data_IF_030917392639
#
_entry.id   IF_030917392639
#
_cell.length_a   1.000
_cell.length_b   1.000
_cell.length_c   1.000
_cell.angle_alpha   90.00
_cell.angle_beta   90.00
_cell.angle_gamma   90.00
#
_symmetry.space_group_name_H-M   'P 1'
#
loop_
_entity.id
_entity.type
_entity.pdbx_description
1 polymer ?
#
# COMPACT_ATOMS: atom_id res chain seq x y z
N UNK A 1 14.91 27.14 36.38
CA UNK A 1 14.68 27.31 35.34
C UNK A 1 16.09 27.09 34.42
N UNK A 2 15.77 26.14 33.65
CA UNK A 2 16.49 25.47 32.29
C UNK A 2 15.33 24.95 30.96
N UNK A 3 14.82 25.29 30.65
CA UNK A 3 13.83 25.21 29.62
C UNK A 3 14.19 23.78 28.92
N UNK A 4 13.86 22.68 28.98
CA UNK A 4 13.18 21.50 28.27
C UNK A 4 12.54 21.37 26.96
N UNK A 5 13.24 21.79 26.01
CA UNK A 5 12.88 22.16 24.95
C UNK A 5 13.28 20.42 24.11
N UNK A 6 12.99 19.81 24.24
CA UNK A 6 12.73 18.61 24.20
C UNK A 6 12.39 18.99 22.59
N UNK A 7 13.73 18.53 21.73
CA UNK A 7 13.86 18.41 20.01
C UNK A 7 12.91 17.51 19.90
N UNK A 8 11.22 17.89 19.43
CA UNK A 8 10.45 17.48 18.38
C UNK A 8 10.98 16.79 17.14
N UNK A 9 11.80 15.31 17.21
CA UNK A 9 12.95 14.93 16.25
C UNK A 9 12.01 14.97 15.27
N UNK A 10 12.47 15.20 14.14
CA UNK A 10 11.97 14.96 12.78
C UNK A 10 11.77 12.78 12.27
N UNK A 11 10.83 13.02 12.83
CA UNK A 11 10.16 11.49 12.79
C UNK A 11 9.30 10.88 11.10
N UNK A 12 9.41 9.84 11.26
CA UNK A 12 8.42 9.54 9.91
C UNK A 12 6.82 9.63 10.81
N UNK A 13 6.05 9.63 9.80
CA UNK A 13 4.65 9.63 10.08
C UNK A 13 4.00 9.21 8.64
N UNK A 14 2.73 8.72 9.18
CA UNK A 14 1.81 9.09 8.04
C UNK A 14 1.66 10.27 7.44
N UNK A 15 1.79 9.22 5.76
CA UNK A 15 1.69 11.12 4.89
C UNK A 15 -0.14 11.54 4.90
N UNK A 16 -0.40 13.04 5.69
CA UNK A 16 -1.11 13.63 5.87
C UNK A 16 -2.69 12.99 4.87
N UNK A 17 -3.76 12.64 5.55
CA UNK A 17 -4.88 12.23 4.98
C UNK A 17 -5.86 12.82 5.51
N UNK A 18 -7.06 12.99 4.80
CA UNK A 18 -8.14 13.40 5.36
C UNK A 18 -9.32 12.29 5.31
N UNK A 19 -10.52 11.99 6.23
CA UNK A 19 -11.17 11.52 6.61
C UNK A 19 -12.80 12.34 6.48
N UNK A 20 -12.85 11.90 5.24
CA UNK A 20 -14.64 12.56 4.62
C UNK A 20 -15.67 12.44 5.14
N UNK A 21 -15.72 10.92 5.32
CA UNK A 21 -17.09 9.91 6.28
C UNK A 21 -16.49 8.72 6.96
N UNK A 22 -17.08 8.92 7.66
CA UNK A 22 -17.23 7.49 8.30
C UNK A 22 -19.29 7.10 8.57
N UNK A 23 -18.95 5.42 7.79
CA UNK A 23 -20.09 4.84 7.56
C UNK A 23 -20.32 3.29 8.62
N UNK A 24 -21.30 3.19 8.99
CA UNK A 24 -21.90 2.08 9.76
C UNK A 24 -21.65 0.63 8.69
N UNK A 25 -21.94 0.77 7.56
CA UNK A 25 -22.05 -0.46 6.93
C UNK A 25 -21.86 0.37 5.35
N UNK A 26 -21.40 -0.99 5.06
CA UNK A 26 -21.11 -0.81 3.19
C UNK A 26 -21.31 -2.65 2.59
N UNK A 27 -21.94 -2.08 1.73
CA UNK A 27 -21.63 -3.74 0.35
C UNK A 27 -21.81 -3.44 -1.18
N UNK A 28 -20.48 -3.13 -0.91
CA UNK A 28 -19.91 -3.13 -2.40
C UNK A 28 -18.85 -3.28 -2.71
N UNK A 29 -17.97 -3.40 -4.13
CA UNK A 29 -17.02 -3.16 -4.25
C UNK A 29 -16.47 -2.03 -4.52
N UNK A 30 -15.42 -1.36 -4.07
CA UNK A 30 -15.27 -0.06 -3.91
C UNK A 30 -15.06 0.78 -5.45
N UNK A 31 -15.09 1.85 -5.77
CA UNK A 31 -15.10 2.19 -7.01
C UNK A 31 -13.75 1.86 -7.51
N UNK A 32 -12.48 2.10 -6.34
CA UNK A 32 -11.38 2.49 -6.81
C UNK A 32 -10.80 1.30 -7.16
N UNK A 33 -11.16 -0.14 -6.49
CA UNK A 33 -11.01 -0.74 -6.95
C UNK A 33 -11.65 -1.82 -7.97
N UNK A 34 -12.46 -0.99 -8.66
CA UNK A 34 -13.03 -1.25 -10.11
C UNK A 34 -12.58 -0.56 -11.21
N UNK A 35 -12.08 0.68 -11.17
CA UNK A 35 -11.79 1.39 -11.97
C UNK A 35 -10.40 0.98 -11.98
N UNK A 36 -9.01 0.25 -11.17
CA UNK A 36 -8.22 -0.40 -11.93
C UNK A 36 -7.96 -1.94 -12.41
N UNK A 37 -9.59 -2.14 -12.52
CA UNK A 37 -9.97 -3.98 -12.97
C UNK A 37 -9.48 -5.00 -12.34
N UNK A 38 -9.41 -4.37 -10.94
CA UNK A 38 -9.48 -5.72 -10.56
C UNK A 38 -10.57 -7.24 -10.83
N UNK A 39 -11.43 -6.75 -10.16
CA UNK A 39 -12.31 -7.55 -10.48
C UNK A 39 -11.98 -8.45 -11.87
N UNK A 40 -11.95 -8.17 -12.72
CA UNK A 40 -11.40 -8.92 -14.55
C UNK A 40 -10.59 -9.47 -14.64
N UNK A 41 -9.44 -9.79 -13.46
CA UNK A 41 -8.49 -10.48 -13.47
C UNK A 41 -8.87 -11.61 -12.26
N UNK A 42 -9.67 -11.51 -11.24
CA UNK A 42 -9.42 -12.43 -9.94
C UNK A 42 -9.96 -13.52 -10.06
N UNK A 43 -10.25 -14.83 -11.43
CA UNK A 43 -10.57 -15.69 -11.67
C UNK A 43 -8.97 -15.84 -12.20
N UNK A 44 -7.90 -15.31 -13.06
CA UNK A 44 -7.22 -16.29 -13.31
C UNK A 44 -5.91 -15.92 -12.63
N UNK A 45 -5.76 -14.72 -11.42
CA UNK A 45 -5.27 -14.42 -9.87
C UNK A 45 -5.27 -15.19 -9.33
N UNK A 46 -6.45 -16.43 -8.87
CA UNK A 46 -7.09 -17.12 -7.61
C UNK A 46 -7.34 -15.93 -6.52
N UNK A 47 -7.51 -14.37 -7.07
CA UNK A 47 -7.96 -13.13 -6.03
C UNK A 47 -6.95 -13.27 -5.19
N UNK A 48 -5.62 -13.30 -5.32
CA UNK A 48 -4.21 -12.99 -4.44
C UNK A 48 -4.10 -14.04 -3.79
N UNK A 49 -4.54 -15.64 -3.64
CA UNK A 49 -4.53 -16.76 -2.94
C UNK A 49 -2.87 -16.82 -2.36
N UNK A 50 -2.53 -17.24 -1.39
CA UNK A 50 -1.54 -17.73 -0.59
C UNK A 50 -0.44 -16.31 -1.11
N UNK A 51 -0.41 -15.18 -1.50
CA UNK A 51 0.42 -14.33 -1.19
C UNK A 51 0.44 -13.44 0.06
N UNK A 52 1.52 -12.86 0.54
CA UNK A 52 1.61 -12.28 2.11
C UNK A 52 2.11 -10.75 1.68
N UNK A 53 1.37 -9.69 1.69
CA UNK A 53 1.40 -8.58 1.87
C UNK A 53 2.06 -8.04 3.39
N UNK A 54 2.57 -7.48 3.80
CA UNK A 54 3.07 -6.65 4.91
C UNK A 54 2.44 -5.26 5.06
N UNK A 55 1.45 -5.22 6.17
CA UNK A 55 1.50 -3.88 6.38
C UNK A 55 1.74 -2.95 7.37
N UNK A 56 3.12 -2.07 6.86
CA UNK A 56 3.86 -1.16 8.05
C UNK A 56 2.73 0.02 8.38
N UNK A 57 2.55 -0.06 9.11
CA UNK A 57 1.46 1.03 9.16
C UNK A 57 0.36 1.13 10.91
N UNK A 58 -0.37 2.19 11.30
CA UNK A 58 -0.92 2.37 12.75
C UNK A 58 -0.71 0.71 13.24
N UNK A 59 -1.36 -0.35 12.82
CA UNK A 59 -1.94 -1.67 13.48
C UNK A 59 -3.21 -1.82 12.38
N UNK A 60 -3.79 -2.75 13.03
CA UNK A 60 -4.89 -3.27 12.26
C UNK A 60 -6.34 -3.64 13.41
N UNK A 61 -7.42 -3.56 13.35
CA UNK A 61 -8.52 -3.95 13.83
C UNK A 61 -8.53 -5.80 13.30
N UNK A 62 -7.70 -6.23 14.02
CA UNK A 62 -7.62 -8.07 14.08
C UNK A 62 -9.34 -8.22 13.87
N UNK A 63 -10.01 -7.93 14.45
CA UNK A 63 -11.13 -8.21 14.61
C UNK A 63 -12.39 -7.84 13.54
N UNK A 64 -12.15 -6.81 12.59
CA UNK A 64 -12.71 -6.77 11.69
C UNK A 64 -13.45 -7.78 10.55
N UNK A 65 -15.00 -7.62 10.45
CA UNK A 65 -15.31 -8.96 9.82
C UNK A 65 -14.73 -9.28 8.34
N UNK A 66 -14.67 -7.90 7.74
CA UNK A 66 -13.52 -8.23 6.30
C UNK A 66 -12.05 -8.56 6.45
N UNK A 67 -11.72 -8.72 7.40
CA UNK A 67 -10.21 -8.87 7.87
C UNK A 67 -9.47 -9.81 8.37
N UNK A 68 -10.76 -9.76 9.34
CA UNK A 68 -10.18 -11.50 10.76
C UNK A 68 -9.21 -12.54 9.90
N UNK A 69 -9.88 -13.02 9.00
CA UNK A 69 -9.84 -14.06 8.13
C UNK A 69 -8.49 -13.62 7.12
N UNK A 70 -8.36 -12.84 7.06
CA UNK A 70 -7.30 -12.52 5.84
C UNK A 70 -5.74 -11.95 7.14
N UNK A 71 -6.14 -12.01 8.46
CA UNK A 71 -4.65 -11.29 8.87
C UNK A 71 -3.89 -12.47 9.49
N UNK A 72 -2.75 -13.35 9.16
CA UNK A 72 -1.90 -14.53 10.13
C UNK A 72 -1.37 -13.65 10.86
N UNK A 73 -1.13 -12.68 11.05
CA UNK A 73 0.05 -11.99 12.23
C UNK A 73 0.73 -10.90 12.33
N UNK A 74 1.40 -10.54 12.93
CA UNK A 74 1.42 -9.20 12.96
C UNK A 74 2.73 -8.88 14.15
N UNK A 75 2.98 -7.77 14.69
CA UNK A 75 4.04 -7.39 15.46
C UNK A 75 3.95 -5.98 15.22
N UNK A 76 3.96 -5.45 17.05
CA UNK A 76 4.00 -4.04 17.31
C UNK A 76 5.62 -3.78 17.43
N UNK A 77 6.26 -2.69 16.62
CA UNK A 77 7.14 -2.07 16.67
C UNK A 77 7.49 -0.76 17.72
N UNK A 78 6.29 -0.63 18.06
CA UNK A 78 5.74 1.52 18.67
C UNK A 78 5.82 0.83 20.27
N UNK A 79 5.83 2.16 20.68
CA UNK A 79 6.03 2.22 22.31
C UNK A 79 4.05 2.08 22.65
N UNK A 80 3.25 2.13 22.05
CA UNK A 80 1.56 2.37 22.28
C UNK A 80 1.50 0.38 23.04
N UNK A 81 1.25 0.83 23.83
CA UNK A 81 0.29 -0.35 24.34
C UNK A 81 1.11 -1.09 25.45
N UNK A 82 2.48 -0.65 25.79
CA UNK A 82 3.43 -0.67 27.04
C UNK A 82 4.74 -1.63 25.64
N UNK A 83 4.80 -1.15 24.73
CA UNK A 83 5.67 -1.92 24.26
C UNK A 83 5.48 -3.32 24.30
N UNK A 84 4.01 -3.68 24.17
CA UNK A 84 3.63 -5.25 23.86
C UNK A 84 3.82 -5.39 22.34
N UNK A 85 4.71 -6.65 21.92
CA UNK A 85 4.65 -6.97 20.38
C UNK A 85 3.80 -7.72 19.84
N UNK A 86 2.77 -8.42 20.85
CA UNK A 86 1.92 -8.96 19.98
C UNK A 86 0.88 -7.81 19.89
N UNK A 87 0.69 -7.16 20.55
CA UNK A 87 -0.47 -5.39 20.63
C UNK A 87 -0.39 -4.91 19.09
N UNK A 88 -0.89 -5.69 18.02
CA UNK A 88 -0.74 -4.35 16.69
C UNK A 88 -2.36 -4.14 16.70
N UNK A 89 -2.77 -3.84 17.23
CA UNK A 89 -4.43 -3.19 17.54
C UNK A 89 -3.98 -1.59 16.77
N UNK A 90 -4.95 -1.20 15.99
CA UNK A 90 -5.34 -0.09 15.43
C UNK A 90 -5.84 0.45 16.35
N UNK A 91 -5.32 1.92 16.98
CA UNK A 91 -5.35 3.16 17.32
C UNK A 91 -5.43 4.40 16.90
N UNK A 92 -5.28 4.51 15.50
CA UNK A 92 -5.43 5.30 14.82
C UNK A 92 -6.61 5.35 13.28
N UNK A 93 -6.97 4.21 12.79
CA UNK A 93 -7.68 3.88 12.08
C UNK A 93 -7.26 3.72 10.11
N UNK A 94 -5.91 4.31 10.18
CA UNK A 94 -5.33 4.22 8.80
C UNK A 94 -5.03 2.84 8.49
N UNK A 95 -4.37 2.49 9.49
CA UNK A 95 -3.71 0.74 8.78
C UNK A 95 -4.92 0.02 8.90
N UNK A 96 -6.24 -0.12 9.60
CA UNK A 96 -7.60 -0.78 8.97
C UNK A 96 -7.66 -0.50 7.72
N UNK A 97 -8.04 0.80 7.43
CA UNK A 97 -8.61 1.78 6.05
C UNK A 97 -7.55 0.63 5.27
N UNK A 98 -6.00 1.02 5.03
CA UNK A 98 -5.04 0.27 3.91
C UNK A 98 -5.04 -1.10 4.36
N UNK A 99 -5.31 -2.15 5.14
CA UNK A 99 -5.48 -3.13 4.91
C UNK A 99 -6.68 -3.70 3.65
N UNK A 100 -8.02 -2.96 3.99
CA UNK A 100 -9.32 -3.00 3.71
C UNK A 100 -9.01 -3.23 2.59
N UNK A 101 -8.58 -1.75 1.58
CA UNK A 101 -8.43 -1.78 0.27
C UNK A 101 -7.11 -3.02 -0.50
N UNK A 102 -6.28 -3.70 0.56
CA UNK A 102 -5.76 -4.44 -0.15
C UNK A 102 -6.03 -5.92 -0.14
N UNK A 103 -6.90 -6.78 1.20
CA UNK A 103 -7.34 -7.79 1.30
C UNK A 103 -8.57 -7.94 1.77
N UNK A 104 -9.90 -6.46 2.18
CA UNK A 104 -11.02 -7.43 2.33
C UNK A 104 -11.55 -8.46 1.67
N UNK A 105 -12.32 -9.41 2.12
CA UNK A 105 -12.72 -10.87 1.97
C UNK A 105 -14.01 -10.47 1.33
N UNK A 106 -14.12 -10.89 0.38
CA UNK A 106 -15.29 -11.52 -0.12
C UNK A 106 -16.18 -12.33 1.02
N UNK A 107 -17.50 -11.64 1.69
CA UNK A 107 -18.24 -12.52 2.99
C UNK A 107 -19.66 -11.93 3.00
N UNK A 108 -20.01 -12.01 1.54
CA UNK A 108 -21.47 -11.07 1.39
C UNK A 108 -21.86 -10.02 1.90
N UNK A 109 -21.24 -9.44 2.66
CA UNK A 109 -21.29 -7.63 3.67
C UNK A 109 -20.32 -7.17 3.39
N UNK A 110 -19.86 -5.81 4.19
CA UNK A 110 -18.66 -5.08 3.90
C UNK A 110 -17.85 -4.45 2.37
N UNK A 111 -16.98 -5.05 2.17
CA UNK A 111 -16.35 -4.24 0.94
C UNK A 111 -15.47 -5.15 0.64
N UNK A 112 -15.16 -5.32 -0.73
CA UNK A 112 -13.48 -6.31 -1.50
C UNK A 112 -12.88 -5.16 -1.71
N UNK A 113 -11.51 -5.73 -1.34
CA UNK A 113 -9.94 -5.32 -1.43
C UNK A 113 -9.88 -5.97 -2.88
N UNK A 114 -8.91 -5.01 -3.17
CA UNK A 114 -8.34 -5.81 -4.66
C UNK A 114 -7.87 -6.68 -5.06
N UNK A 115 -7.23 -7.74 -3.97
CA UNK A 115 -7.12 -9.08 -3.69
C UNK A 115 -7.46 -9.74 -2.43
N UNK A 116 -8.86 -9.82 -2.37
CA UNK A 116 -9.68 -10.81 -1.13
C UNK A 116 -9.06 -11.92 -0.80
N UNK A 117 -8.17 -12.64 -1.23
CA UNK A 117 -7.81 -14.00 -0.99
C UNK A 117 -5.97 -13.93 -0.20
N UNK A 118 -5.76 -12.71 -0.46
CA UNK A 118 -3.99 -12.30 -0.19
C UNK A 118 -4.39 -12.29 1.36
N UNK A 119 -2.97 -12.71 2.01
CA UNK A 119 -3.41 -12.72 3.57
C UNK A 119 -2.03 -11.64 3.40
N UNK A 120 -2.55 -10.86 4.80
CA UNK A 120 -2.18 -9.56 5.67
C UNK A 120 -1.23 -10.18 6.99
N UNK A 121 0.08 -9.30 6.77
CA UNK A 121 1.21 -9.49 7.90
C UNK A 121 0.92 -8.00 8.39
N UNK A 122 0.49 -7.76 9.49
CA UNK A 122 0.10 -6.40 10.71
C UNK A 122 1.16 -6.11 11.07
N UNK A 123 2.32 -5.10 10.68
CA UNK A 123 3.11 -4.50 11.18
C UNK A 123 2.98 -3.25 11.73
N UNK A 124 2.59 -2.71 13.19
CA UNK A 124 2.27 -1.79 13.48
C UNK A 124 3.87 -0.97 14.16
N UNK A 125 4.46 0.14 13.19
CA UNK A 125 5.67 0.74 13.12
C UNK A 125 4.99 2.25 13.46
N UNK A 126 4.06 2.93 13.50
CA UNK A 126 3.17 4.10 14.04
C UNK A 126 2.14 4.16 14.44
N UNK A 127 2.90 4.99 15.73
CA UNK A 127 1.66 5.08 17.20
C UNK A 127 0.23 5.90 16.54
N UNK A 128 -1.07 5.71 17.42
CA UNK A 128 -2.07 6.44 17.38
C UNK A 128 -2.07 7.74 16.44
N UNK A 129 -0.56 8.77 16.96
CA UNK A 129 -0.94 9.80 16.85
C UNK A 129 -0.52 9.94 15.03
N UNK A 130 -0.02 8.70 13.87
CA UNK A 130 0.37 8.47 13.24
C UNK A 130 2.25 9.26 13.16
N UNK A 131 2.54 9.23 14.04
CA UNK A 131 4.05 8.95 14.01
C UNK A 131 4.86 8.03 14.50
N UNK A 132 6.06 8.31 14.30
CA UNK A 132 6.94 6.77 14.23
C UNK A 132 8.43 7.21 13.95
N UNK A 133 9.19 6.24 14.22
CA UNK A 133 10.83 6.56 14.58
C UNK A 133 11.29 5.47 12.97
N UNK A 134 12.11 5.82 12.26
CA UNK A 134 13.15 5.36 11.33
C UNK A 134 13.78 3.82 11.76
N UNK A 135 13.89 3.96 13.14
CA UNK A 135 14.27 2.49 13.24
C UNK A 135 13.08 1.59 13.73
N UNK A 136 12.16 1.90 13.99
CA UNK A 136 10.97 1.19 14.03
C UNK A 136 10.46 0.30 12.46
N UNK A 137 10.66 0.84 11.52
CA UNK A 137 10.59 0.94 9.99
C UNK A 137 11.67 -0.08 9.84
N UNK A 138 12.83 -0.01 10.37
CA UNK A 138 13.76 -0.48 9.48
C UNK A 138 13.76 -1.64 10.00
N UNK A 139 13.24 -2.01 11.53
CA UNK A 139 13.51 -3.16 12.40
C UNK A 139 11.96 -4.26 11.54
N UNK A 140 11.36 -3.37 11.28
CA UNK A 140 9.84 -4.60 11.07
C UNK A 140 10.22 -4.33 9.14
N UNK A 141 11.16 -3.71 8.29
CA UNK A 141 11.25 -4.28 7.04
C UNK A 141 12.33 -5.49 6.98
N UNK A 142 13.41 -5.81 8.14
CA UNK A 142 14.03 -6.89 8.52
C UNK A 142 12.94 -7.92 9.09
N UNK A 143 12.57 -7.76 9.81
CA UNK A 143 11.29 -8.39 10.15
C UNK A 143 10.69 -9.13 9.15
N UNK A 144 10.07 -8.10 8.30
CA UNK A 144 9.01 -8.48 7.11
C UNK A 144 9.72 -9.90 5.85
N UNK A 145 11.41 -9.66 6.19
CA UNK A 145 12.13 -10.13 4.98
C UNK A 145 12.08 -12.01 5.65
N UNK A 146 12.45 -11.86 7.16
CA UNK A 146 12.58 -12.79 7.42
C UNK A 146 11.69 -13.93 7.89
N UNK A 147 10.35 -12.98 7.73
CA UNK A 147 8.94 -13.59 8.56
C UNK A 147 8.83 -14.29 8.00
N UNK A 148 8.57 -15.82 8.66
CA UNK A 148 8.04 -17.31 7.81
C UNK A 148 6.78 -17.58 8.92
N UNK A 149 5.35 -17.53 8.07
CA UNK A 149 4.23 -18.26 8.63
C UNK A 149 4.30 -19.46 8.74
N UNK A 150 3.03 -20.38 9.56
CA UNK A 150 3.20 -21.45 9.73
C UNK A 150 3.30 -22.70 8.87
N UNK A 151 2.88 -22.29 7.86
CA UNK A 151 2.91 -22.65 6.50
C UNK A 151 4.10 -22.62 5.31
N UNK A 152 5.21 -21.95 6.11
CA UNK A 152 6.31 -21.20 5.65
C UNK A 152 6.22 -20.51 4.47
N UNK A 153 4.64 -19.53 4.83
CA UNK A 153 4.27 -18.66 4.08
C UNK A 153 5.28 -17.12 4.34
N UNK A 154 5.93 -16.26 3.19
CA UNK A 154 6.60 -15.92 2.80
C UNK A 154 6.47 -14.18 2.58
N UNK A 155 6.85 -13.12 3.20
CA UNK A 155 6.33 -11.34 2.45
C UNK A 155 7.00 -11.81 1.23
N UNK A 156 5.66 -11.23 0.29
CA UNK A 156 6.53 -10.97 -1.05
C UNK A 156 6.48 -9.61 -1.29
N UNK A 157 5.09 -8.40 -0.46
CA UNK A 157 5.13 -7.54 -1.04
C UNK A 157 4.89 -6.28 0.32
N UNK A 158 5.38 -5.82 0.51
CA UNK A 158 5.84 -4.42 1.63
C UNK A 158 4.62 -3.12 1.33
N UNK A 159 3.93 -3.07 1.70
CA UNK A 159 3.47 -1.75 1.33
C UNK A 159 3.39 -1.01 3.01
N UNK A 160 3.82 0.02 2.40
CA UNK A 160 3.81 1.33 3.65
C UNK A 160 3.26 3.12 2.75
N UNK A 161 2.31 3.08 3.58
CA UNK A 161 1.96 4.54 3.57
C UNK A 161 1.86 6.21 4.86
N UNK A 162 3.33 5.83 4.36
CA UNK A 162 4.43 6.77 5.83
C UNK A 162 5.74 7.63 4.64
N UNK A 163 6.08 8.51 5.68
CA UNK A 163 6.76 8.89 4.79
C UNK A 163 7.57 10.17 5.96
N UNK A 164 8.81 10.45 5.54
CA UNK A 164 9.70 11.66 6.21
C UNK A 164 10.13 11.92 5.36
N UNK A 165 10.89 13.41 6.08
CA UNK A 165 11.85 14.09 4.84
C UNK A 165 13.29 14.19 4.78
N UNK A 166 13.56 12.63 5.73
CA UNK A 166 15.19 12.56 5.26
C UNK A 166 15.52 11.45 4.72
N UNK A 167 16.29 11.52 3.89
CA UNK A 167 17.32 9.97 3.74
C UNK A 167 17.80 9.64 4.73
N UNK A 168 17.78 8.13 5.19
CA UNK A 168 18.58 7.52 6.30
C UNK A 168 18.79 6.33 5.28
N UNK A 169 20.60 6.35 5.62
CA UNK A 169 21.03 5.21 4.79
C UNK A 169 20.93 3.74 5.42
N UNK A 170 20.67 3.19 6.60
CA UNK A 170 20.29 1.79 6.85
C UNK A 170 18.89 2.05 6.88
N UNK A 171 18.02 2.78 6.26
CA UNK A 171 16.71 2.58 5.48
C UNK A 171 16.90 2.26 4.37
N UNK A 172 17.44 2.64 3.51
CA UNK A 172 17.50 2.12 2.50
C UNK A 172 18.74 1.29 2.20
N UNK A 173 19.20 0.87 2.82
CA UNK A 173 20.14 -0.30 2.67
C UNK A 173 18.74 -1.66 3.60
N UNK A 174 18.13 -1.46 4.00
CA UNK A 174 16.90 -2.69 4.08
C UNK A 174 16.41 -2.77 3.26
N UNK A 175 15.64 -1.62 2.33
CA UNK A 175 15.04 -1.81 1.53
C UNK A 175 15.53 -3.14 0.15
N UNK A 176 17.01 -2.03 -0.02
CA UNK A 176 17.51 -2.74 -1.30
C UNK A 176 17.83 -4.03 -0.84
N UNK A 177 17.73 -4.63 0.54
CA UNK A 177 18.16 -5.98 0.83
C UNK A 177 16.75 -6.91 1.11
N UNK A 178 15.17 -5.68 1.34
CA UNK A 178 14.30 -6.57 0.55
C UNK A 178 13.89 -7.00 -0.57
N UNK A 179 14.48 -6.18 -1.10
CA UNK A 179 14.68 -6.21 -3.07
C UNK A 179 15.19 -7.50 -3.57
N UNK A 180 16.05 -7.22 -3.01
CA UNK A 180 17.43 -8.26 -2.94
C UNK A 180 17.06 -10.27 -3.18
N UNK A 181 15.82 -9.53 -1.98
CA UNK A 181 14.87 -11.00 -1.52
C UNK A 181 14.19 -11.71 -2.45
N UNK A 182 13.28 -10.79 -3.81
CA UNK A 182 12.20 -10.56 -4.40
C UNK A 182 11.24 -10.28 -3.08
N UNK A 183 11.46 -9.24 -2.60
CA UNK A 183 9.98 -8.65 -2.06
C UNK A 183 9.87 -6.91 -2.61
N UNK A 184 8.65 -6.91 -2.76
CA UNK A 184 8.35 -5.60 -3.59
C UNK A 184 8.25 -4.39 -2.55
N UNK A 185 8.46 -4.20 -2.82
CA UNK A 185 8.31 -2.72 -1.70
C UNK A 185 7.93 -1.11 -1.97
N UNK A 186 6.47 -1.09 -2.03
CA UNK A 186 5.30 -0.05 -2.60
C UNK A 186 5.21 1.18 -1.28
N UNK A 187 5.41 1.92 -1.70
CA UNK A 187 5.54 3.23 -0.65
C UNK A 187 4.41 4.40 -1.39
N UNK A 188 3.96 5.08 -0.44
CA UNK A 188 3.10 6.50 -1.09
C UNK A 188 4.01 7.52 -1.30
N UNK A 189 3.69 8.51 -2.37
CA UNK A 189 4.28 9.92 -2.80
C UNK A 189 4.86 10.61 -1.78
N UNK A 190 3.60 10.74 -0.76
CA UNK A 190 3.40 11.75 0.00
C UNK A 190 2.82 12.60 -0.58
N UNK A 191 1.64 14.00 0.21
CA UNK A 191 0.77 14.75 -0.12
C UNK A 191 0.86 16.10 0.67
N UNK A 192 2.51 16.50 -0.05
CA UNK A 192 2.55 17.77 0.10
C UNK A 192 3.20 18.52 -1.33
N UNK A 193 2.10 18.32 -2.16
CA UNK A 193 2.36 18.53 -3.80
C UNK A 193 0.99 19.38 -4.13
N UNK A 194 1.70 20.57 -4.98
CA UNK A 194 0.81 22.25 -5.12
C UNK A 194 0.18 22.31 -6.33
N UNK A 195 -0.10 20.70 -6.66
CA UNK A 195 -0.86 20.60 -8.39
C UNK A 195 0.38 21.47 -9.69
N UNK A 196 1.39 21.73 -9.38
CA UNK A 196 2.58 21.83 -10.10
C UNK A 196 3.95 20.86 -10.03
N UNK A 197 3.49 20.60 -11.56
CA UNK A 197 4.66 19.39 -12.23
C UNK A 197 6.15 19.43 -11.78
N UNK A 198 6.32 21.17 -11.81
CA UNK A 198 8.01 22.01 -11.96
C UNK A 198 8.54 21.84 -10.68
N UNK A 199 7.28 21.87 -9.17
CA UNK A 199 7.98 21.37 -8.22
C UNK A 199 7.98 19.95 -7.63
N UNK A 200 9.42 19.90 -6.94
CA UNK A 200 9.68 18.39 -6.64
C UNK A 200 9.65 18.58 -5.12
N UNK A 201 9.02 17.56 -4.83
CA UNK A 201 8.46 17.03 -3.56
C UNK A 201 8.93 15.87 -3.03
N UNK A 202 9.88 15.74 -2.21
CA UNK A 202 10.26 13.88 -2.09
C UNK A 202 9.85 13.72 -0.42
N UNK A 203 9.25 12.35 -0.46
CA UNK A 203 9.01 11.98 0.83
C UNK A 203 9.81 10.36 1.08
N UNK A 204 10.64 9.97 1.40
CA UNK A 204 11.43 8.87 1.98
C UNK A 204 10.58 7.74 3.07
N UNK A 205 10.39 6.80 2.70
CA UNK A 205 11.57 5.67 1.60
C UNK A 205 10.95 6.10 0.02
N UNK A 206 9.59 6.77 0.08
CA UNK A 206 8.81 6.23 -1.35
C UNK A 206 10.30 6.93 -2.56
N UNK A 207 10.56 7.78 -2.56
CA UNK A 207 12.17 8.23 -3.16
C UNK A 207 13.00 7.75 -3.43
N UNK A 208 13.33 6.34 -3.14
CA UNK A 208 14.02 5.54 -3.52
C UNK A 208 13.92 4.48 -4.45
N UNK A 209 15.19 4.56 -5.55
CA UNK A 209 14.86 3.94 -6.58
C UNK A 209 14.43 2.60 -6.83
N UNK A 210 14.63 2.03 -5.80
CA UNK A 210 14.20 0.33 -5.38
C UNK A 210 12.42 0.26 -4.89
N UNK A 211 11.89 1.59 -4.39
CA UNK A 211 10.68 1.79 -4.39
C UNK A 211 9.62 1.54 -5.45
N UNK A 212 8.56 1.18 -5.40
CA UNK A 212 7.56 1.37 -6.08
C UNK A 212 6.89 2.69 -5.43
N UNK A 213 6.85 3.68 -6.09
CA UNK A 213 6.26 5.19 -6.03
C UNK A 213 5.13 5.49 -6.18
N UNK A 214 4.09 5.25 -5.62
CA UNK A 214 2.66 5.29 -5.90
C UNK A 214 2.12 6.75 -5.37
N UNK A 215 1.90 7.64 -6.76
CA UNK A 215 1.23 8.77 -6.39
C UNK A 215 -0.50 8.41 -6.38
N UNK A 216 -1.58 9.70 -6.27
CA UNK A 216 -3.17 9.32 -6.61
C UNK A 216 -3.29 10.51 -7.52
N UNK A 217 -4.92 9.90 -8.01
CA UNK A 217 -5.32 10.10 -8.93
C UNK A 217 -6.84 9.76 -7.89
N UNK A 218 -7.80 11.04 -8.49
CA UNK A 218 -9.54 10.63 -8.36
C UNK A 218 -10.63 9.84 -9.03
N UNK A 219 -11.64 9.79 -8.87
CA UNK A 219 -12.44 8.53 -9.41
C UNK A 219 -12.39 8.70 -11.08
N UNK A 220 -12.21 10.19 -11.43
CA UNK A 220 -12.37 10.70 -12.42
C UNK A 220 -11.13 10.80 -13.20
N UNK A 221 -10.19 10.51 -13.02
CA UNK A 221 -8.37 9.92 -13.52
C UNK A 221 -8.01 11.07 -13.77
N UNK A 222 -8.27 12.05 -12.98
CA UNK A 222 -7.44 13.42 -12.63
C UNK A 222 -6.13 13.13 -11.51
N UNK A 223 -5.53 13.80 -11.60
CA UNK A 223 -4.14 13.72 -10.25
C UNK A 223 -4.65 14.15 -9.37
N UNK A 224 -4.55 14.19 -8.32
CA UNK A 224 -4.88 14.74 -6.89
C UNK A 224 -3.99 16.13 -6.63
N UNK A 225 -4.55 16.81 -6.49
CA UNK A 225 -3.72 18.08 -6.21
C UNK A 225 -2.67 18.14 -5.08
N UNK A 226 -2.83 17.42 -3.87
CA UNK A 226 -2.23 17.13 -2.77
C UNK A 226 -0.50 16.00 -2.99
N UNK A 227 -1.01 15.08 -4.31
CA UNK A 227 0.30 14.07 -4.53
C UNK A 227 1.46 14.77 -5.14
N UNK A 228 2.66 14.33 -4.19
CA UNK A 228 3.81 14.95 -4.87
C UNK A 228 4.00 14.80 -6.06
N UNK A 229 5.28 15.39 -6.95
CA UNK A 229 5.50 15.28 -7.95
C UNK A 229 6.93 15.04 -7.65
N UNK A 230 7.95 13.81 -8.07
CA UNK A 230 8.86 14.10 -8.69
C UNK A 230 9.31 13.05 -9.64
N UNK A 231 10.53 12.93 -9.70
CA UNK A 231 11.34 11.74 -10.85
C UNK A 231 11.28 10.57 -10.52
N UNK A 232 11.11 10.19 -9.50
CA UNK A 232 11.25 8.83 -9.08
C UNK A 232 9.55 8.09 -8.61
N UNK A 233 8.42 8.90 -9.07
CA UNK A 233 7.22 8.06 -9.26
C UNK A 233 7.05 7.21 -10.23
N UNK A 234 6.46 5.85 -10.10
CA UNK A 234 6.10 5.18 -10.93
C UNK A 234 5.18 4.98 -11.77
N UNK A 235 4.26 5.15 -10.92
CA UNK A 235 2.62 5.20 -11.66
C UNK A 235 1.85 5.62 -9.96
N UNK A 236 0.29 5.74 -10.76
CA UNK A 236 -0.50 6.53 -10.07
C UNK A 236 -1.89 5.68 -10.01
N UNK A 237 -2.75 5.61 -8.89
CA UNK A 237 -3.53 4.79 -8.27
C UNK A 237 -4.59 5.40 -7.85
N UNK A 238 -6.06 4.51 -7.78
CA UNK A 238 -7.02 5.70 -6.68
C UNK A 238 -6.73 6.47 -4.99
N UNK A 239 -6.28 7.63 -5.03
CA UNK A 239 -6.20 7.88 -4.13
C UNK A 239 -7.05 8.99 -3.27
N UNK A 240 -8.33 9.66 -3.78
CA UNK A 240 -8.85 10.51 -3.34
C UNK A 240 -10.78 9.78 -3.52
N UNK A 241 -11.32 9.98 -2.19
CA UNK A 241 -12.55 9.34 -1.98
C UNK A 241 -12.95 7.74 -1.93
N UNK A 242 -11.89 7.16 -1.04
CA UNK A 242 -11.03 5.74 -1.09
C UNK A 242 -12.14 5.01 0.13
N UNK A 243 -13.85 4.63 0.17
CA UNK A 243 -13.86 3.42 0.81
C UNK A 243 -13.25 2.39 1.24
N UNK A 244 -13.27 2.11 2.26
CA UNK A 244 -12.30 0.96 3.55
C UNK A 244 -12.94 0.82 4.07
N UNK A 245 -12.48 -0.35 4.99
CA UNK A 245 -12.55 -0.80 6.58
C UNK A 245 -12.12 0.35 7.70
N UNK A 246 -12.83 0.36 8.26
CA UNK A 246 -12.34 1.46 9.41
C UNK A 246 -12.70 0.79 11.54
N UNK A 247 -11.36 0.95 11.89
CA UNK A 247 -12.27 0.49 13.34
C UNK A 247 -13.54 0.38 14.28
N UNK A 248 -13.86 -1.00 14.71
CA UNK A 248 -14.96 -0.86 15.65
C UNK A 248 -15.77 -1.64 14.03
N UNK A 249 -15.63 -2.28 13.53
CA UNK A 249 -16.06 -2.65 12.28
C UNK A 249 -17.15 -2.29 12.09
N UNK A 250 -16.66 -0.77 11.18
CA UNK A 250 -17.36 0.57 10.22
C UNK A 250 -16.15 0.38 9.26
N UNK A 251 -16.58 1.15 8.29
CA UNK A 251 -15.94 1.86 6.94
C UNK A 251 -15.49 3.37 7.05
N UNK A 252 -14.71 3.68 6.39
CA UNK A 252 -14.49 4.94 6.23
C UNK A 252 -14.17 5.54 4.71
N UNK A 253 -14.30 6.90 4.63
CA UNK A 253 -14.07 7.34 2.89
C UNK A 253 -12.67 8.34 3.42
N UNK A 254 -11.59 8.03 2.83
CA UNK A 254 -10.44 8.70 2.60
C UNK A 254 -9.82 9.06 1.60
N UNK A 255 -9.21 10.41 1.96
CA UNK A 255 -8.11 10.72 0.59
C UNK A 255 -6.59 11.51 0.61
N UNK A 256 -5.63 10.44 0.36
CA UNK A 256 -4.33 10.88 -0.09
C UNK A 256 -3.44 9.87 -0.74
N UNK A 257 -2.39 10.15 -0.86
CA UNK A 257 -1.80 8.97 -1.75
C UNK A 257 -1.60 7.97 -0.66
N UNK A 258 -1.52 7.65 0.13
CA UNK A 258 -2.07 6.48 1.28
C UNK A 258 -3.34 5.51 1.17
N UNK A 259 -3.84 6.05 0.33
CA UNK A 259 -5.17 5.10 -0.40
C UNK A 259 -4.65 4.99 -1.57
N UNK A 260 -4.08 5.37 -2.45
CA UNK A 260 -3.24 4.71 -3.62
C UNK A 260 -2.63 3.95 -3.65
N UNK A 261 -1.06 3.60 -2.58
CA UNK A 261 -0.65 2.71 -2.24
C UNK A 261 -1.12 1.18 -1.91
N UNK A 262 -2.25 1.00 -1.39
CA UNK A 262 -2.71 -0.23 -0.97
C UNK A 262 -3.57 -0.80 -2.01
N UNK A 263 -3.76 0.33 -3.13
CA UNK A 263 -4.44 -0.37 -4.75
C UNK A 263 -3.05 -1.70 -5.38
N UNK A 264 -2.16 -0.06 -5.38
CA UNK A 264 -0.58 -1.39 -6.05
C UNK A 264 -0.32 -2.38 -5.48
N UNK A 265 -0.65 -1.95 -4.08
CA UNK A 265 0.04 -3.91 -3.27
C UNK A 265 -0.85 -4.48 -3.62
N UNK A 266 -2.30 -4.57 -3.68
CA UNK A 266 -3.24 -5.13 -3.51
C UNK A 266 -3.20 -6.25 -5.30
N UNK A 267 -2.73 -4.74 -6.07
CA UNK A 267 -2.72 -5.27 -7.97
C UNK A 267 -1.81 -6.40 -7.95
N UNK A 268 -0.59 -6.15 -7.56
CA UNK A 268 0.97 -7.05 -6.98
C UNK A 268 0.65 -8.58 -6.83
N UNK A 269 -0.34 -8.60 -5.93
CA UNK A 269 -0.82 -9.96 -4.95
C UNK A 269 -1.47 -10.74 -6.53
N UNK A 270 -2.54 -10.10 -6.98
CA UNK A 270 -3.14 -10.82 -7.84
C UNK A 270 -2.10 -11.21 -9.51
N UNK A 271 -1.01 -9.69 -9.83
CA UNK A 271 0.03 -10.43 -10.68
C UNK A 271 1.10 -10.98 -10.53
N UNK A 272 1.17 -11.26 -9.18
CA UNK A 272 2.61 -12.30 -8.70
C UNK A 272 1.51 -13.51 -9.25
N UNK A 273 0.66 -13.74 -8.26
CA UNK A 273 -0.60 -15.23 -8.53
C UNK A 273 -0.71 -15.31 -9.67
N UNK A 274 -0.86 -14.69 -10.44
CA UNK A 274 -1.53 -14.69 -12.34
C UNK A 274 -0.28 -15.14 -13.31
N UNK A 275 0.84 -14.54 -13.16
CA UNK A 275 1.66 -14.91 -13.81
C UNK A 275 2.99 -15.94 -13.30
N UNK A 276 2.87 -16.25 -11.83
CA UNK A 276 3.64 -17.44 -11.94
C UNK A 276 2.90 -18.89 -11.92
N UNK A 277 1.95 -18.26 -12.00
CA UNK A 277 0.57 -19.42 -12.74
C UNK A 277 0.90 -19.96 -14.22
N UNK A 278 0.81 -18.59 -15.40
CA UNK A 278 0.85 -18.46 -16.51
C UNK A 278 2.71 -18.82 -16.78
N UNK A 279 3.15 -18.78 -16.30
CA UNK A 279 4.71 -18.83 -16.60
C UNK A 279 5.08 -20.63 -15.50
N UNK A 280 4.36 -20.97 -14.73
CA UNK A 280 4.49 -22.28 -14.38
C UNK A 280 5.71 -22.50 -12.88
N UNK A 281 6.69 -21.15 -12.41
CA UNK A 281 7.18 -20.84 -11.73
C UNK A 281 7.31 -19.60 -11.23
N UNK A 282 8.20 -19.63 -10.21
CA UNK A 282 8.48 -17.90 -9.62
C UNK A 282 8.89 -16.52 -10.42
N UNK A 283 8.80 -15.72 -9.83
CA UNK A 283 8.65 -14.59 -11.16
C UNK A 283 9.71 -13.79 -9.55
N UNK A 284 10.30 -13.20 -10.54
CA UNK A 284 11.27 -12.03 -9.00
C UNK A 284 10.70 -10.72 -9.20
N UNK A 285 11.39 -10.05 -8.27
CA UNK A 285 10.93 -8.59 -7.93
C UNK A 285 10.97 -7.96 -9.50
N UNK A 286 12.07 -7.72 -10.47
CA UNK A 286 12.20 -6.45 -11.15
C UNK A 286 10.94 -7.68 -12.51
N UNK A 287 10.58 -8.55 -12.58
CA UNK A 287 10.26 -9.43 -13.70
C UNK A 287 8.58 -9.14 -13.40
N UNK A 288 8.39 -8.67 -11.83
CA UNK A 288 6.58 -8.44 -11.21
C UNK A 288 6.49 -7.07 -11.33
N UNK A 289 7.42 -6.38 -11.28
CA UNK A 289 7.69 -4.69 -11.31
C UNK A 289 7.50 -4.81 -13.08
N UNK A 290 7.87 -5.27 -13.72
CA UNK A 290 8.00 -5.01 -15.21
C UNK A 290 6.51 -5.47 -15.95
N UNK A 291 5.54 -6.44 -15.10
CA UNK A 291 4.29 -6.78 -15.15
C UNK A 291 4.03 -5.55 -14.96
N UNK A 292 3.81 -4.99 -13.66
CA UNK A 292 2.94 -3.88 -13.18
C UNK A 292 2.62 -3.00 -14.10
N UNK A 293 4.18 -2.27 -14.62
CA UNK A 293 4.29 -0.86 -15.63
C UNK A 293 3.86 -1.17 -16.83
N UNK A 294 3.75 -2.43 -17.15
CA UNK A 294 2.95 -2.96 -18.93
C UNK A 294 1.14 -3.00 -18.21
N UNK A 295 1.10 -2.80 -17.49
CA UNK A 295 -0.33 -2.46 -17.13
C UNK A 295 -0.77 -0.98 -16.60
N UNK A 296 0.06 -0.16 -16.52
CA UNK A 296 -0.46 1.54 -17.29
C UNK A 296 -1.02 2.15 -18.26
N UNK A 297 -1.91 2.88 -17.94
CA UNK A 297 -2.32 3.71 -19.27
C UNK A 297 -2.15 5.12 -18.78
N UNK A 298 -1.12 5.86 -19.77
CA UNK A 298 -0.64 7.33 -19.47
C UNK A 298 -2.19 8.37 -19.50
N UNK A 299 -2.15 9.39 -18.75
CA UNK A 299 -3.23 10.40 -18.36
C UNK A 299 -3.10 11.56 -18.89
N UNK A 300 -1.59 11.97 -19.93
CA UNK A 300 -1.27 13.06 -20.51
C UNK A 300 -0.43 14.05 -19.35
N UNK A 301 -0.55 13.53 -18.19
CA UNK A 301 0.33 14.61 -17.49
C UNK A 301 1.41 14.61 -17.73
N UNK A 302 2.89 15.21 -17.22
CA UNK A 302 3.96 14.71 -17.07
C UNK A 302 4.25 13.69 -16.18
N UNK A 303 5.72 12.87 -16.81
CA UNK A 303 6.05 11.91 -16.10
C UNK A 303 6.44 12.14 -14.27
N UNK A 304 6.69 13.42 -14.02
CA UNK A 304 7.01 13.39 -12.63
C UNK A 304 5.66 13.94 -11.84
N UNK A 305 4.42 13.68 -12.59
CA UNK A 305 3.46 13.36 -11.42
C UNK A 305 2.75 12.48 -12.14
N UNK A 306 2.92 11.49 -13.48
CA UNK A 306 1.78 10.41 -13.27
C UNK A 306 2.70 9.27 -13.48
N UNK A 307 4.11 9.54 -13.64
CA UNK A 307 5.08 8.42 -13.58
C UNK A 307 4.86 7.41 -14.93
N UNK A 308 4.45 5.95 -15.02
CA UNK A 308 4.26 5.29 -16.16
C UNK A 308 1.92 5.41 -16.60
N UNK A 309 1.59 5.99 -15.49
CA UNK A 309 0.64 6.38 -15.91
C UNK A 309 -0.46 5.86 -14.65
N UNK A 310 -1.92 5.37 -15.29
CA UNK A 310 -2.96 4.84 -14.39
C UNK A 310 -2.69 3.09 -14.24
N UNK A 311 -2.50 2.37 -13.26
CA UNK A 311 -2.98 1.28 -13.26
C UNK A 311 -4.31 0.63 -13.80
N UNK A 312 -4.42 -0.03 -14.71
CA UNK A 312 -5.10 -0.81 -15.72
C UNK A 312 -4.62 -2.61 -15.75
N UNK A 313 -5.15 -3.24 -14.43
CA UNK A 313 -5.03 -4.28 -14.54
C UNK A 313 -5.24 -5.85 -16.12
N UNK A 314 -6.23 -4.71 -16.86
CA UNK A 314 -6.44 -5.68 -18.22
C UNK A 314 -6.04 -4.95 -19.52
N UNK A 315 -4.89 -3.99 -19.32
CA UNK A 315 -4.58 -3.43 -20.61
C UNK A 315 -4.22 -4.13 -21.51
N UNK A 316 -3.30 -5.40 -21.38
CA UNK A 316 -2.65 -6.00 -21.69
C UNK A 316 -3.41 -7.15 -22.71
N UNK A 317 -4.42 -7.33 -22.22
CA UNK A 317 -5.42 -8.23 -22.40
C UNK A 317 -6.09 -7.84 -23.78
N UNK A 318 -6.38 -6.46 -23.44
CA UNK A 318 -7.24 -5.63 -24.08
C UNK A 318 -6.21 -5.41 -25.61
N UNK A 319 -5.19 -5.12 -25.62
CA UNK A 319 -3.85 -4.77 -26.96
C UNK A 319 -4.03 -6.21 -27.64
N UNK A 320 -3.70 -7.37 -26.84
CA UNK A 320 -4.02 -8.94 -27.37
C UNK A 320 -5.01 -9.22 -28.30
N UNK A 321 -6.34 -8.85 -27.59
CA UNK A 321 -7.39 -8.93 -28.92
C UNK A 321 -7.52 -8.20 -29.89
N UNK A 322 -6.77 -7.13 -30.23
CA UNK A 322 -6.53 -6.00 -30.55
C UNK A 322 -5.71 -6.96 -31.95
N UNK A 323 -4.89 -7.15 -31.71
CA UNK A 323 -3.68 -7.61 -32.75
C UNK A 323 -4.61 -9.27 -33.76
N UNK A 324 -5.40 -9.85 -32.60
CA UNK A 324 -5.71 -10.80 -32.94
C UNK A 324 -6.98 -10.80 -34.01
N UNK A 325 -7.53 -9.47 -34.24
CA UNK A 325 -8.60 -8.79 -35.23
C UNK A 325 -7.91 -8.24 -36.58
#
# INVERSE_FOLDING_TARGET
>A
MSSSTANKQKGIRLIPFTVNRVVEQANEIPPGVQLIHAPEIWEKSEKGNDIVVAVLDTGCDVNHVDLKDRIIGGRNFTEDYGNDPNNYLDNNGHGTHVAGTIAATENDIGVLGVAPLAKLLVLKVLAGDGSGNYQHIIDAIDYAISWRGPNQERVRIISMSLGGPEDVPELHEVIQKAVKQDVLVVCAAGNSGDCNDRTEELDFPGAYSEVIEVGAVNLERKLACFSNSNQEIDLVAPGEDILSTYPGGKYAVLSGTSMATPHISGALALLIKQCEREYGRRMSEPEIYAQLIKRTVPLGYERTSEGNGLIDLVKEENEKQKVTL
#
